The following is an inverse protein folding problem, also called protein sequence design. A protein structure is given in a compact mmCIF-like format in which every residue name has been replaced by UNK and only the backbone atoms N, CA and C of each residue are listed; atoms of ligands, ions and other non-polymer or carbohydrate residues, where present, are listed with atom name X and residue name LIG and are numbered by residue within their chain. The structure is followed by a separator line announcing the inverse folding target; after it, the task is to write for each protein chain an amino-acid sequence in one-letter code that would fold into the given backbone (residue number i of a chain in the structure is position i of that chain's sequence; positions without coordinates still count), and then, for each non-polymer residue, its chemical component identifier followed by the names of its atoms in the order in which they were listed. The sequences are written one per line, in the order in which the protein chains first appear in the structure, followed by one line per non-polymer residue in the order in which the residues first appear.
data_IF_685477455577
#
_entry.id   IF_685477455577
#
_cell.length_a   1.000
_cell.length_b   1.000
_cell.length_c   1.000
_cell.angle_alpha   90.00
_cell.angle_beta   90.00
_cell.angle_gamma   90.00
#
_symmetry.space_group_name_H-M   'P 1'
#
loop_
_entity.id
_entity.type
_entity.pdbx_description
1 polymer ?
#
# COMPACT_ATOMS: atom_id res chain seq x y z
N UNK A 1 -54.11 21.09 -22.30
CA UNK A 1 -53.80 19.47 -22.84
C UNK A 1 -52.13 19.38 -22.80
N UNK A 2 -50.84 20.37 -23.04
CA UNK A 2 -49.94 20.23 -23.02
C UNK A 2 -49.50 20.25 -21.60
N UNK A 3 -50.04 21.46 -20.93
CA UNK A 3 -49.87 21.66 -19.50
C UNK A 3 -49.97 20.38 -18.44
N UNK A 4 -51.34 19.82 -18.91
CA UNK A 4 -51.43 18.69 -18.50
C UNK A 4 -50.91 17.29 -18.93
N UNK A 5 -50.55 17.41 -20.00
CA UNK A 5 -49.40 15.98 -19.98
C UNK A 5 -48.07 16.16 -19.03
N UNK A 6 -47.57 17.32 -19.20
CA UNK A 6 -46.19 17.61 -18.49
C UNK A 6 -46.65 17.45 -16.74
N UNK A 7 -47.53 17.63 -16.41
CA UNK A 7 -47.87 17.49 -15.21
C UNK A 7 -48.23 15.65 -15.06
N UNK A 8 -48.75 15.30 -15.88
CA UNK A 8 -48.68 13.84 -15.14
C UNK A 8 -47.55 13.09 -15.69
N UNK A 9 -46.73 13.82 -16.70
CA UNK A 9 -45.19 12.94 -16.74
C UNK A 9 -44.38 13.30 -15.67
N UNK A 10 -44.59 14.48 -14.73
CA UNK A 10 -43.94 14.87 -13.43
C UNK A 10 -44.63 14.02 -12.36
N UNK A 11 -45.58 13.70 -12.12
CA UNK A 11 -46.08 13.02 -10.84
C UNK A 11 -45.63 11.69 -11.42
N UNK A 12 -45.98 10.47 -12.81
CA UNK A 12 -45.25 9.44 -12.43
C UNK A 12 -43.47 9.27 -12.92
N UNK A 13 -42.76 10.42 -12.54
CA UNK A 13 -41.39 11.22 -12.24
C UNK A 13 -41.25 11.01 -11.05
N UNK A 14 -42.14 11.39 -10.43
CA UNK A 14 -42.06 11.66 -8.42
C UNK A 14 -42.20 10.07 -8.35
N UNK A 15 -43.18 9.77 -8.68
CA UNK A 15 -43.83 7.97 -8.21
C UNK A 15 -42.85 7.12 -7.88
N UNK A 16 -41.56 7.13 -9.69
CA UNK A 16 -41.37 6.15 -9.66
C UNK A 16 -39.32 6.71 -8.80
N UNK A 17 -39.19 8.05 -8.63
CA UNK A 17 -38.56 7.63 -7.71
C UNK A 17 -38.66 7.66 -6.31
N UNK A 18 -39.69 7.54 -5.70
CA UNK A 18 -40.15 7.07 -4.67
C UNK A 18 -40.12 5.25 -4.46
N UNK A 19 -40.39 4.97 -5.36
CA UNK A 19 -40.32 3.21 -5.50
C UNK A 19 -38.78 2.98 -5.72
N UNK A 20 -37.67 3.29 -6.61
CA UNK A 20 -36.44 3.45 -6.85
C UNK A 20 -36.11 3.72 -5.56
N UNK A 21 -36.09 4.80 -4.75
CA UNK A 21 -35.75 5.16 -3.47
C UNK A 21 -35.65 4.19 -2.38
N UNK A 22 -37.21 3.39 -2.52
CA UNK A 22 -37.57 2.19 -1.56
C UNK A 22 -36.75 0.85 -2.21
N UNK A 23 -36.23 0.67 -3.32
CA UNK A 23 -36.08 -0.79 -3.72
C UNK A 23 -34.45 -0.28 -3.70
N UNK A 24 -33.88 0.75 -3.66
CA UNK A 24 -32.13 0.61 -3.16
C UNK A 24 -31.77 1.22 -1.81
N UNK A 25 -33.11 1.17 -0.99
CA UNK A 25 -33.04 1.02 0.63
C UNK A 25 -32.76 -0.61 1.08
N UNK A 26 -33.71 -1.12 0.05
CA UNK A 26 -33.69 -2.74 0.93
C UNK A 26 -32.23 -2.87 0.32
N UNK A 27 -32.24 -3.00 -1.00
CA UNK A 27 -30.90 -3.82 -1.32
C UNK A 27 -29.63 -3.32 -0.78
N UNK A 28 -29.84 -1.71 -0.48
CA UNK A 28 -28.32 -1.37 0.55
C UNK A 28 -28.51 -2.35 1.95
N UNK A 29 -29.74 -2.40 3.03
CA UNK A 29 -29.70 -2.74 3.99
C UNK A 29 -29.53 -4.17 3.82
N UNK A 30 -29.94 -5.18 2.91
CA UNK A 30 -29.63 -6.31 2.90
C UNK A 30 -28.21 -6.79 2.74
N UNK A 31 -27.33 -5.90 1.66
CA UNK A 31 -26.13 -6.13 1.58
C UNK A 31 -25.04 -5.94 2.42
N UNK A 32 -25.69 -4.65 3.33
CA UNK A 32 -25.20 -4.45 4.76
C UNK A 32 -25.00 -5.85 5.44
N UNK A 33 -26.19 -5.73 5.52
CA UNK A 33 -26.61 -7.23 6.75
C UNK A 33 -25.63 -9.12 6.45
N UNK A 34 -25.65 -8.85 5.37
CA UNK A 34 -24.84 -9.98 4.56
C UNK A 34 -23.33 -9.79 4.58
N UNK A 35 -22.75 -9.18 4.53
CA UNK A 35 -21.39 -8.27 4.22
C UNK A 35 -20.78 -7.33 5.96
N UNK A 36 -21.85 -7.71 6.75
CA UNK A 36 -21.23 -6.81 8.02
C UNK A 36 -20.42 -8.36 8.78
N UNK A 37 -20.91 -9.33 8.59
CA UNK A 37 -20.06 -10.52 9.46
C UNK A 37 -18.32 -10.53 8.56
N UNK A 38 -18.23 -9.93 7.53
CA UNK A 38 -16.87 -9.95 6.83
C UNK A 38 -16.24 -8.47 6.83
N UNK A 39 -16.40 -7.59 7.80
CA UNK A 39 -16.37 -6.20 8.04
C UNK A 39 -15.93 -6.05 9.33
N UNK A 40 -15.00 -5.04 9.66
CA UNK A 40 -14.25 -4.91 10.58
C UNK A 40 -15.55 -4.30 11.49
N UNK A 41 -15.68 -4.21 13.06
CA UNK A 41 -16.55 -3.39 13.65
C UNK A 41 -17.23 -2.59 13.74
N UNK A 42 -15.96 -1.45 12.76
CA UNK A 42 -16.24 -0.15 12.99
C UNK A 42 -16.30 0.28 11.47
N UNK A 43 -16.26 -0.49 10.79
CA UNK A 43 -16.89 0.15 9.32
C UNK A 43 -17.73 -0.63 8.82
N UNK A 44 -18.97 0.15 8.22
CA UNK A 44 -20.45 -0.48 7.58
C UNK A 44 -20.61 -0.03 5.99
N UNK A 45 -20.77 -1.44 5.52
CA UNK A 45 -20.38 -1.64 4.05
C UNK A 45 -21.04 -0.64 3.56
N UNK A 46 -20.05 0.52 3.00
CA UNK A 46 -21.06 1.78 1.94
C UNK A 46 -21.63 1.08 0.61
N UNK A 47 -22.64 1.36 0.27
CA UNK A 47 -23.14 1.29 -1.10
C UNK A 47 -24.10 1.92 -1.73
N UNK A 48 -23.34 2.28 -2.67
CA UNK A 48 -24.33 3.50 -3.61
C UNK A 48 -24.76 3.03 -4.62
N UNK A 49 -26.58 2.89 -4.95
CA UNK A 49 -26.73 2.52 -6.06
C UNK A 49 -26.85 3.79 -6.99
N UNK A 50 -26.63 2.82 -8.46
CA UNK A 50 -26.21 4.08 -9.45
C UNK A 50 -27.21 3.85 -10.54
N UNK A 51 -27.56 4.91 -11.40
CA UNK A 51 -28.18 4.40 -12.58
C UNK A 51 -27.62 5.70 -13.40
N UNK A 52 -26.86 4.96 -14.36
CA UNK A 52 -26.11 5.31 -15.51
C UNK A 52 -26.97 6.08 -16.62
N UNK A 53 -27.99 5.10 -16.91
CA UNK A 53 -29.15 5.21 -18.29
C UNK A 53 -29.59 6.61 -18.11
N UNK A 54 -30.56 6.81 -16.49
CA UNK A 54 -31.09 7.98 -16.30
C UNK A 54 -30.26 9.54 -15.58
N UNK A 55 -28.83 9.25 -15.24
CA UNK A 55 -28.42 10.32 -15.31
C UNK A 55 -27.91 10.95 -16.86
N UNK A 56 -27.08 9.79 -17.61
CA UNK A 56 -27.40 10.23 -19.46
C UNK A 56 -27.90 10.96 -19.93
N UNK A 57 -29.61 10.39 -19.67
CA UNK A 57 -30.46 11.43 -19.80
C UNK A 57 -30.81 12.49 -19.63
N UNK A 58 -30.85 12.45 -18.79
CA UNK A 58 -30.77 14.26 -17.54
C UNK A 58 -29.54 15.23 -18.36
N UNK A 59 -28.71 14.58 -18.28
CA UNK A 59 -27.01 15.50 -18.84
C UNK A 59 -27.49 15.64 -20.46
N UNK A 60 -28.14 15.19 -21.18
CA UNK A 60 -28.02 15.46 -22.35
C UNK A 60 -30.07 16.42 -23.20
N UNK A 61 -30.41 16.51 -21.57
CA UNK A 61 -31.87 17.10 -21.83
C UNK A 61 -32.90 15.88 -22.00
N UNK A 62 -32.60 14.85 -22.45
CA UNK A 62 -33.62 14.08 -22.80
C UNK A 62 -34.75 13.13 -22.00
N UNK A 63 -35.51 12.68 -21.84
CA UNK A 63 -36.65 11.74 -21.12
C UNK A 63 -36.48 10.30 -21.72
N UNK A 64 -36.15 9.89 -20.47
CA UNK A 64 -36.32 8.59 -20.74
C UNK A 64 -37.40 7.74 -20.96
N UNK A 65 -37.44 6.81 -22.11
CA UNK A 65 -39.16 6.37 -22.50
C UNK A 65 -40.18 6.35 -21.62
N UNK A 66 -40.06 5.93 -19.94
CA UNK A 66 -41.56 5.36 -18.83
C UNK A 66 -41.16 6.33 -18.14
N UNK A 67 -39.94 6.83 -17.32
CA UNK A 67 -39.69 8.03 -16.56
C UNK A 67 -38.26 8.23 -16.31
N UNK A 68 -38.04 9.74 -15.72
CA UNK A 68 -36.61 10.37 -15.27
C UNK A 68 -36.57 10.66 -14.23
N UNK A 69 -35.42 9.89 -13.56
CA UNK A 69 -35.35 10.03 -12.21
C UNK A 69 -34.57 11.61 -12.07
N UNK A 70 -34.62 12.37 -11.00
CA UNK A 70 -33.87 13.86 -10.91
C UNK A 70 -32.70 13.34 -10.53
N UNK A 71 -31.37 14.05 -11.05
CA UNK A 71 -30.18 14.21 -10.82
C UNK A 71 -29.60 13.70 -9.85
N UNK A 72 -30.29 14.01 -8.53
CA UNK A 72 -29.75 13.12 -7.01
C UNK A 72 -30.61 11.83 -6.98
N UNK A 73 -31.60 11.58 -7.43
CA UNK A 73 -31.71 9.99 -7.44
C UNK A 73 -31.32 9.07 -8.19
N UNK A 74 -30.38 9.54 -8.84
CA UNK A 74 -29.64 8.37 -9.83
C UNK A 74 -28.41 7.75 -9.37
N UNK A 75 -28.13 8.62 -8.09
CA UNK A 75 -26.76 7.89 -7.23
C UNK A 75 -25.88 8.52 -7.91
N UNK A 76 -25.28 8.92 -9.09
CA UNK A 76 -24.25 9.87 -9.86
C UNK A 76 -23.37 10.61 -8.78
N UNK A 77 -24.31 11.67 -8.59
CA UNK A 77 -23.79 12.77 -7.30
C UNK A 77 -23.11 11.82 -6.36
N UNK A 78 -24.11 11.30 -5.33
CA UNK A 78 -23.42 10.37 -4.22
C UNK A 78 -22.14 9.51 -4.52
N UNK A 79 -22.41 8.94 -5.74
CA UNK A 79 -20.91 8.31 -5.96
C UNK A 79 -19.84 9.57 -6.29
N UNK A 80 -20.51 9.97 -7.06
CA UNK A 80 -19.15 11.17 -7.64
C UNK A 80 -18.62 11.71 -5.93
N UNK A 81 -18.82 12.34 -5.40
CA UNK A 81 -18.80 12.79 -4.11
C UNK A 81 -18.22 12.08 -3.04
N UNK A 82 -18.52 10.71 -2.93
CA UNK A 82 -17.74 9.34 -2.62
C UNK A 82 -16.35 9.50 -3.04
N UNK A 83 -16.07 9.27 -4.31
CA UNK A 83 -15.43 9.41 -5.45
C UNK A 83 -13.95 10.31 -4.82
N UNK A 84 -14.65 11.62 -4.68
CA UNK A 84 -14.27 12.50 -4.34
C UNK A 84 -13.43 13.16 -3.20
N UNK A 85 -14.11 12.34 -2.36
CA UNK A 85 -13.60 12.24 -0.62
C UNK A 85 -12.39 11.15 -0.63
N UNK A 86 -13.05 10.21 -1.07
CA UNK A 86 -11.56 9.11 -1.44
C UNK A 86 -10.57 9.53 -2.17
N UNK A 87 -10.17 9.71 -2.72
CA UNK A 87 -9.57 10.95 -3.36
C UNK A 87 -8.85 11.84 -2.76
N UNK A 88 -9.79 12.87 -1.66
CA UNK A 88 -9.46 14.41 -1.27
C UNK A 88 -7.93 14.35 -0.51
N UNK A 89 -8.13 13.07 0.57
CA UNK A 89 -6.83 13.08 1.37
C UNK A 89 -5.76 12.55 0.55
N UNK A 90 -5.74 12.20 -0.60
CA UNK A 90 -4.22 11.66 -1.50
C UNK A 90 -3.66 13.22 -2.07
N UNK A 91 -5.01 13.35 -2.79
CA UNK A 91 -4.61 14.89 -3.64
C UNK A 91 -4.40 15.91 -2.64
N UNK A 92 -4.87 16.08 -1.42
CA UNK A 92 -4.26 17.19 -0.50
C UNK A 92 -2.75 16.58 0.11
N UNK A 93 -2.31 15.27 0.28
CA UNK A 93 -1.40 14.96 0.98
C UNK A 93 -0.07 15.31 -0.27
N UNK A 94 -0.56 15.19 -1.64
CA UNK A 94 0.62 15.26 -2.51
C UNK A 94 1.09 16.70 -2.44
N UNK A 95 -0.20 17.50 -2.31
CA UNK A 95 0.04 19.37 -2.08
C UNK A 95 1.20 19.28 -1.29
N UNK A 96 0.60 19.17 0.42
CA UNK A 96 1.21 19.18 1.24
C UNK A 96 2.73 18.64 0.80
N UNK A 97 3.30 17.48 0.72
CA UNK A 97 4.01 16.88 0.24
C UNK A 97 5.02 17.91 -0.69
N UNK A 98 4.52 18.73 -1.89
CA UNK A 98 4.94 19.30 -2.84
C UNK A 98 5.29 20.73 -2.12
N UNK A 99 4.63 21.55 -1.42
CA UNK A 99 4.67 22.65 -0.57
C UNK A 99 6.26 22.04 0.47
N UNK A 100 6.05 21.24 0.94
CA UNK A 100 7.02 21.03 2.19
C UNK A 100 8.36 20.89 2.30
N UNK A 101 8.49 19.49 1.18
CA UNK A 101 9.53 19.10 0.07
C UNK A 101 10.01 20.14 -0.76
N UNK A 102 9.55 19.21 -2.23
CA UNK A 102 9.58 19.97 -3.15
C UNK A 102 10.00 21.48 -3.57
N UNK A 103 9.18 22.58 -3.23
CA UNK A 103 9.38 23.87 -3.21
C UNK A 103 10.49 24.29 -2.28
N UNK A 104 10.06 23.92 -1.12
CA UNK A 104 11.04 24.78 0.16
C UNK A 104 12.50 24.46 -0.04
N UNK A 105 12.85 22.72 -0.41
CA UNK A 105 14.19 22.60 -0.89
C UNK A 105 14.28 23.65 -2.34
N UNK A 106 13.60 24.11 -3.37
CA UNK A 106 14.02 24.60 -4.23
C UNK A 106 14.33 25.95 -3.86
N UNK A 107 13.37 27.03 -3.11
CA UNK A 107 13.52 28.17 -2.50
C UNK A 107 15.04 28.50 -1.75
N UNK A 108 15.55 27.16 -0.70
CA UNK A 108 16.58 27.17 0.06
C UNK A 108 17.55 27.05 -0.85
N UNK A 109 17.80 26.50 -1.86
CA UNK A 109 18.83 26.03 -2.46
C UNK A 109 19.03 27.44 -3.30
N UNK A 110 18.04 27.86 -3.79
CA UNK A 110 17.74 29.35 -4.50
C UNK A 110 18.80 30.33 -3.71
N UNK A 111 18.45 30.47 -2.28
CA UNK A 111 18.48 31.34 -1.15
C UNK A 111 19.71 30.59 -0.81
N UNK A 112 20.20 29.99 -1.06
CA UNK A 112 22.08 29.30 -0.80
C UNK A 112 22.48 30.07 -1.77
N UNK A 113 22.42 29.79 -2.86
CA UNK A 113 22.65 30.45 -4.11
C UNK A 113 23.10 31.48 -4.25
N UNK A 114 22.32 32.40 -3.82
CA UNK A 114 22.56 33.72 -3.48
C UNK A 114 23.14 34.52 -2.83
N UNK A 115 23.21 34.16 -1.19
CA UNK A 115 23.75 34.60 -0.34
C UNK A 115 25.11 33.86 -0.21
N UNK A 116 26.00 33.30 -1.03
CA UNK A 116 27.06 33.31 -0.89
C UNK A 116 28.04 34.61 -1.09
N UNK A 117 28.75 35.06 -0.13
CA UNK A 117 29.95 35.61 0.12
C UNK A 117 31.52 35.16 0.33
N UNK A 118 31.27 33.95 0.25
CA UNK A 118 32.32 33.70 1.34
C UNK A 118 33.93 33.14 0.08
N UNK A 119 34.95 33.82 1.17
CA UNK A 119 36.38 33.39 0.49
C UNK A 119 36.95 31.98 0.60
N UNK A 120 37.89 31.86 -0.38
CA UNK A 120 38.65 30.20 -0.08
C UNK A 120 38.83 29.71 1.05
N UNK A 121 38.85 28.26 0.71
CA UNK A 121 39.51 27.28 1.56
C UNK A 121 38.55 26.09 2.19
N UNK A 122 37.86 25.96 2.00
CA UNK A 122 36.44 25.39 2.51
C UNK A 122 36.10 23.94 2.06
N UNK A 123 36.69 23.63 1.12
CA UNK A 123 36.59 22.10 0.65
C UNK A 123 36.18 20.92 1.61
N UNK A 124 36.95 21.23 2.92
CA UNK A 124 36.85 20.08 3.54
C UNK A 124 35.94 20.10 4.27
N UNK A 125 35.11 20.61 4.52
CA UNK A 125 33.75 21.30 5.12
C UNK A 125 32.67 19.85 4.37
N UNK A 126 32.94 19.50 2.99
CA UNK A 126 31.93 18.86 2.22
C UNK A 126 32.22 17.20 2.62
N UNK A 127 33.95 17.00 3.01
CA UNK A 127 33.68 15.67 3.74
C UNK A 127 33.07 15.09 4.32
N UNK A 128 32.39 16.12 5.80
CA UNK A 128 32.41 16.11 6.88
C UNK A 128 30.66 15.87 6.56
N UNK A 129 30.10 15.77 5.39
CA UNK A 129 28.51 15.46 5.18
C UNK A 129 28.95 13.70 4.77
N UNK A 130 29.57 13.35 4.05
CA UNK A 130 29.87 12.15 3.67
C UNK A 130 29.89 11.31 5.08
N UNK A 131 30.72 11.54 6.15
CA UNK A 131 30.09 10.50 7.30
C UNK A 131 29.00 10.24 7.72
N UNK A 132 27.87 10.97 7.92
CA UNK A 132 26.70 10.49 8.35
C UNK A 132 25.94 9.68 7.01
N UNK A 133 26.77 10.02 5.74
CA UNK A 133 26.20 8.88 4.54
C UNK A 133 26.40 7.62 5.04
N UNK A 134 27.72 7.06 5.52
CA UNK A 134 28.61 5.91 5.23
C UNK A 134 27.58 5.18 6.51
N UNK A 135 27.05 6.20 7.83
CA UNK A 135 26.01 5.27 8.71
C UNK A 135 24.50 4.23 8.31
N UNK A 136 24.05 5.27 6.97
CA UNK A 136 22.73 4.50 6.82
C UNK A 136 22.70 2.98 6.17
N UNK A 137 23.86 2.61 5.48
CA UNK A 137 23.55 1.72 4.54
C UNK A 137 23.47 0.04 5.49
N UNK A 138 24.57 0.13 6.82
CA UNK A 138 24.41 -0.65 8.05
C UNK A 138 22.86 -1.10 8.51
N UNK A 139 22.32 0.60 8.98
CA UNK A 139 20.91 0.45 9.30
C UNK A 139 19.77 -0.39 8.59
N UNK A 140 19.62 0.08 6.93
CA UNK A 140 19.31 -0.36 6.28
C UNK A 140 19.19 -2.23 6.32
N UNK A 141 20.53 -2.59 6.14
CA UNK A 141 20.43 -4.01 6.32
C UNK A 141 20.50 -4.84 7.43
N UNK A 142 20.85 -4.16 8.87
CA UNK A 142 20.11 -4.59 10.51
C UNK A 142 18.85 -4.90 10.25
N UNK A 143 17.95 -3.82 10.14
CA UNK A 143 16.05 -4.05 9.89
C UNK A 143 15.80 -4.47 8.88
N UNK A 144 16.55 -4.61 7.30
CA UNK A 144 15.89 -6.47 6.37
C UNK A 144 16.18 -7.38 6.73
N UNK A 145 17.82 -7.92 7.58
CA UNK A 145 17.70 -8.93 8.42
C UNK A 145 16.54 -9.39 9.30
N UNK A 146 16.45 -8.13 10.30
CA UNK A 146 15.91 -8.16 11.51
C UNK A 146 14.21 -8.61 11.02
N UNK A 147 13.60 -7.96 10.24
CA UNK A 147 12.31 -8.15 9.71
C UNK A 147 11.97 -9.67 9.26
N UNK A 148 13.41 -9.99 8.23
CA UNK A 148 13.31 -11.49 7.55
C UNK A 148 13.69 -12.50 8.68
N UNK A 149 14.14 -12.47 9.51
CA UNK A 149 14.06 -13.30 11.02
C UNK A 149 13.20 -13.39 12.00
N UNK A 150 12.34 -12.16 11.91
CA UNK A 150 11.04 -12.67 12.56
C UNK A 150 9.92 -13.13 11.74
N UNK A 151 10.13 -12.95 10.58
CA UNK A 151 9.32 -13.87 9.38
C UNK A 151 9.36 -15.24 9.30
N UNK A 152 10.82 -15.16 9.52
CA UNK A 152 11.00 -16.98 10.12
C UNK A 152 11.19 -17.67 11.52
N UNK A 153 11.20 -17.04 12.30
CA UNK A 153 10.92 -17.11 13.72
C UNK A 153 9.67 -17.10 14.50
N UNK A 154 8.95 -16.46 13.63
CA UNK A 154 7.20 -16.06 14.07
C UNK A 154 6.64 -16.92 13.09
N UNK A 155 6.57 -17.31 11.55
CA UNK A 155 5.80 -17.30 10.98
C UNK A 155 6.03 -18.65 10.42
N UNK A 156 7.09 -19.14 9.67
CA UNK A 156 8.06 -20.36 8.95
C UNK A 156 7.81 -21.44 10.40
N UNK A 157 8.66 -20.96 11.32
CA UNK A 157 9.22 -22.26 11.95
C UNK A 157 8.12 -22.33 12.97
N UNK A 158 7.23 -21.59 12.91
CA UNK A 158 5.63 -22.08 13.58
C UNK A 158 5.37 -23.06 12.85
N UNK A 159 4.91 -22.07 11.37
CA UNK A 159 4.07 -23.35 10.50
C UNK A 159 4.76 -24.68 10.32
N UNK A 160 5.55 -24.81 10.31
CA UNK A 160 6.62 -26.34 10.20
C UNK A 160 6.50 -26.76 11.37
N UNK A 161 6.63 -26.36 12.37
CA UNK A 161 6.06 -27.14 13.85
C UNK A 161 4.55 -28.00 13.49
N UNK A 162 3.87 -27.06 13.33
CA UNK A 162 2.20 -27.91 13.53
C UNK A 162 1.97 -28.51 11.76
N UNK A 163 3.23 -28.98 10.81
CA UNK A 163 2.67 -29.30 9.75
C UNK A 163 2.08 -30.70 10.28
N UNK A 164 2.03 -31.31 10.99
CA UNK A 164 1.38 -32.53 11.61
C UNK A 164 0.03 -32.34 11.95
N UNK A 165 -0.73 -30.84 12.28
CA UNK A 165 -1.74 -30.71 12.61
C UNK A 165 -1.97 -30.49 11.45
N UNK A 166 -1.83 -29.64 10.47
CA UNK A 166 -2.21 -29.06 8.94
C UNK A 166 -2.53 -30.73 8.20
N UNK A 167 -1.48 -31.85 8.20
CA UNK A 167 -1.60 -32.64 7.57
C UNK A 167 -3.06 -33.55 7.83
N UNK A 168 -2.88 -33.35 9.24
CA UNK A 168 -4.49 -34.65 9.99
C UNK A 168 -5.29 -33.72 9.57
N UNK A 169 -5.46 -32.53 9.87
CA UNK A 169 -6.80 -31.99 9.48
C UNK A 169 -7.39 -31.68 7.90
N UNK A 170 -6.07 -32.08 7.12
CA UNK A 170 -6.49 -31.55 5.69
C UNK A 170 -6.88 -33.58 5.42
N UNK A 171 -6.49 -34.37 6.01
CA UNK A 171 -6.53 -35.81 5.94
C UNK A 171 -8.29 -35.99 6.46
N UNK A 172 -9.03 -35.47 7.34
CA UNK A 172 -10.23 -35.77 8.09
C UNK A 172 -11.06 -34.68 6.81
N UNK A 173 -10.93 -33.50 5.94
CA UNK A 173 -11.39 -33.05 5.08
C UNK A 173 -11.42 -34.23 4.00
N UNK A 174 -10.44 -34.92 3.89
CA UNK A 174 -10.08 -35.89 2.61
C UNK A 174 -11.02 -37.24 3.06
N UNK A 175 -11.91 -37.69 4.07
CA UNK A 175 -11.97 -38.38 4.39
C UNK A 175 -13.38 -38.07 4.55
N UNK A 176 -13.93 -37.52 5.43
CA UNK A 176 -15.27 -36.81 5.29
C UNK A 176 -16.23 -36.36 4.70
N UNK A 177 -15.65 -35.44 3.39
CA UNK A 177 -16.41 -34.46 2.45
C UNK A 177 -15.81 -35.00 0.80
N UNK A 178 -14.00 -35.38 0.78
CA UNK A 178 -13.92 -35.82 -0.59
C UNK A 178 -13.96 -37.21 -0.87
N UNK A 179 -13.34 -38.03 0.06
CA UNK A 179 -13.63 -39.60 -0.26
C UNK A 179 -15.18 -39.86 -0.58
N UNK A 180 -16.17 -39.36 0.33
CA UNK A 180 -17.50 -39.76 -0.17
C UNK A 180 -17.86 -39.01 -1.51
N UNK A 181 -16.98 -38.42 -2.23
CA UNK A 181 -17.76 -37.56 -3.28
C UNK A 181 -17.84 -38.27 -4.64
N UNK A 182 -18.90 -38.44 -5.34
CA UNK A 182 -18.72 -38.88 -6.51
C UNK A 182 -17.70 -38.65 -7.59
N UNK A 183 -17.89 -39.84 -8.44
CA UNK A 183 -16.62 -39.37 -9.66
C UNK A 183 -16.32 -37.65 -10.58
N UNK A 184 -18.21 -37.52 -10.83
CA UNK A 184 -18.30 -36.21 -11.88
C UNK A 184 -17.18 -35.28 -10.87
N UNK A 185 -17.66 -35.17 -9.87
CA UNK A 185 -17.03 -33.99 -8.43
C UNK A 185 -15.94 -34.43 -8.49
N UNK A 186 -15.37 -35.16 -8.57
CA UNK A 186 -13.87 -35.64 -8.74
C UNK A 186 -12.97 -35.19 -9.55
N UNK A 187 -13.78 -35.12 -10.99
CA UNK A 187 -13.14 -34.78 -12.59
C UNK A 187 -13.28 -33.57 -12.29
N UNK A 188 -14.34 -32.90 -11.80
CA UNK A 188 -14.54 -31.45 -11.89
C UNK A 188 -13.54 -30.63 -11.06
N UNK A 189 -13.41 -31.18 -10.12
CA UNK A 189 -11.92 -30.79 -9.14
C UNK A 189 -10.93 -31.03 -9.51
N UNK A 190 -10.30 -32.03 -10.20
CA UNK A 190 -9.06 -32.07 -10.66
C UNK A 190 -8.69 -31.08 -11.97
N UNK A 191 -9.68 -31.01 -13.08
CA UNK A 191 -9.92 -30.13 -14.08
C UNK A 191 -9.35 -28.63 -13.44
N UNK A 192 -10.22 -28.38 -12.28
CA UNK A 192 -10.11 -27.25 -11.80
C UNK A 192 -8.67 -26.70 -10.80
N UNK A 193 -7.84 -27.84 -10.79
CA UNK A 193 -6.66 -27.68 -9.86
C UNK A 193 -7.11 -27.52 -8.48
N UNK A 194 -8.35 -27.84 -8.14
CA UNK A 194 -8.29 -27.44 -6.38
C UNK A 194 -9.66 -26.66 -6.29
N UNK A 195 -9.53 -25.39 -7.21
CA UNK A 195 -10.57 -24.47 -7.75
C UNK A 195 -12.02 -25.28 -8.15
N UNK A 196 -12.69 -25.91 -7.01
CA UNK A 196 -13.85 -26.37 -7.14
C UNK A 196 -15.01 -25.93 -6.25
N UNK A 197 -15.87 -25.76 -5.61
CA UNK A 197 -17.21 -25.34 -5.07
C UNK A 197 -18.27 -26.38 -5.33
N UNK A 198 -19.22 -26.45 -4.93
CA UNK A 198 -20.33 -26.73 -5.27
C UNK A 198 -21.84 -26.14 -4.14
N UNK A 199 -22.98 -25.87 -4.37
CA UNK A 199 -24.15 -25.20 -3.84
C UNK A 199 -23.80 -25.58 -2.13
N UNK A 200 -23.37 -26.81 -1.99
CA UNK A 200 -23.24 -27.31 -0.44
C UNK A 200 -22.14 -26.76 -0.26
N UNK A 201 -21.36 -26.54 -0.62
CA UNK A 201 -19.66 -26.15 -0.08
C UNK A 201 -19.13 -25.14 -1.13
N UNK A 202 -19.61 -24.01 -0.93
CA UNK A 202 -18.99 -22.86 -1.22
C UNK A 202 -17.49 -22.27 -1.43
N UNK A 203 -17.11 -22.71 -0.44
CA UNK A 203 -15.08 -22.80 -0.38
C UNK A 203 -14.64 -23.59 -1.24
N UNK A 204 -13.79 -23.49 -1.57
CA UNK A 204 -12.67 -24.56 -2.57
C UNK A 204 -12.37 -25.36 -1.89
N UNK A 205 -12.12 -26.76 -2.86
CA UNK A 205 -11.51 -27.88 -1.50
C UNK A 205 -9.88 -27.59 -1.59
N UNK A 206 -9.39 -26.61 -2.06
CA UNK A 206 -8.08 -26.14 -1.86
C UNK A 206 -7.99 -25.36 -0.24
N UNK A 207 -9.19 -24.71 -0.28
CA UNK A 207 -9.16 -23.98 1.32
C UNK A 207 -9.84 -24.37 2.25
N UNK A 208 -10.27 -25.53 2.01
CA UNK A 208 -10.68 -26.53 3.24
C UNK A 208 -9.92 -27.40 3.44
N UNK A 209 -9.19 -27.44 2.36
CA UNK A 209 -7.28 -28.44 3.10
C UNK A 209 -6.59 -27.37 3.72
N UNK A 210 -6.77 -26.33 3.59
CA UNK A 210 -5.43 -25.29 4.33
C UNK A 210 -6.45 -24.55 5.22
N UNK A 211 -7.87 -24.74 5.67
CA UNK A 211 -8.70 -23.84 6.70
C UNK A 211 -7.82 -23.75 7.94
N UNK A 212 -6.90 -24.84 8.60
CA UNK A 212 -6.28 -24.88 10.26
C UNK A 212 -5.04 -23.95 9.81
N UNK A 213 -4.48 -24.12 8.35
CA UNK A 213 -3.61 -23.22 8.18
C UNK A 213 -3.72 -21.47 8.14
N UNK A 214 -4.86 -21.54 7.55
CA UNK A 214 -5.67 -20.06 7.73
C UNK A 214 -5.62 -19.65 9.04
N UNK A 215 -6.59 -20.40 9.81
CA UNK A 215 -6.99 -19.60 11.01
C UNK A 215 -5.43 -19.52 11.88
N UNK A 216 -4.48 -20.11 11.76
CA UNK A 216 -3.08 -20.02 12.78
C UNK A 216 -2.32 -18.67 11.97
N UNK A 217 -2.55 -18.83 10.92
CA UNK A 217 -1.58 -17.61 10.19
C UNK A 217 -2.30 -16.12 10.40
N UNK A 218 -3.79 -16.17 9.74
CA UNK A 218 -4.72 -15.17 10.09
C UNK A 218 -4.67 -14.58 11.10
N UNK A 219 -5.38 -15.40 12.31
CA UNK A 219 -5.79 -14.93 13.35
C UNK A 219 -4.51 -14.53 14.38
N UNK A 220 -4.14 -15.15 14.47
CA UNK A 220 -2.44 -15.36 15.47
C UNK A 220 -1.32 -14.31 15.13
N UNK A 221 -0.85 -14.56 13.92
CA UNK A 221 0.53 -14.48 13.32
C UNK A 221 0.63 -13.20 12.60
N UNK A 222 0.00 -13.06 11.68
CA UNK A 222 -0.15 -12.37 10.24
C UNK A 222 0.21 -10.79 11.28
N UNK A 223 -1.16 -10.39 11.49
CA UNK A 223 -1.23 -9.14 11.86
C UNK A 223 0.01 -8.59 12.60
N UNK A 224 0.39 -9.37 13.71
CA UNK A 224 1.08 -9.14 14.98
C UNK A 224 2.59 -8.81 14.51
N UNK A 225 2.55 -9.56 12.80
CA UNK A 225 3.92 -9.65 12.31
C UNK A 225 3.70 -7.90 11.04
N UNK A 226 2.65 -7.92 10.95
CA UNK A 226 2.44 -6.73 10.78
C UNK A 226 2.58 -5.08 10.77
N UNK A 227 1.99 -5.61 12.13
CA UNK A 227 2.48 -4.14 13.82
C UNK A 227 4.56 -4.28 13.71
N UNK A 228 4.96 -5.44 13.62
CA UNK A 228 6.29 -5.46 14.37
C UNK A 228 6.76 -4.83 12.97
N UNK A 229 6.57 -5.20 11.52
CA UNK A 229 7.21 -4.49 9.95
C UNK A 229 6.70 -2.81 9.92
N UNK A 230 6.05 -2.72 10.71
CA UNK A 230 5.89 -0.99 10.94
C UNK A 230 6.26 -0.49 12.07
N UNK A 231 6.68 -0.60 12.88
CA UNK A 231 7.67 -0.42 14.40
C UNK A 231 8.68 -0.68 13.44
N UNK A 232 9.47 -1.65 13.02
CA UNK A 232 10.59 -1.21 12.06
C UNK A 232 10.96 -0.34 11.40
N UNK A 233 9.92 -0.08 10.28
CA UNK A 233 10.01 1.47 9.22
C UNK A 233 10.19 2.54 10.44
N UNK A 234 9.40 2.84 11.38
CA UNK A 234 9.78 3.79 11.91
C UNK A 234 10.38 3.99 12.99
N UNK A 235 11.48 3.00 13.38
CA UNK A 235 12.43 3.03 13.94
C UNK A 235 13.79 3.43 13.05
N UNK A 236 13.75 2.98 12.09
CA UNK A 236 14.53 3.39 11.26
C UNK A 236 14.43 4.84 10.24
N UNK A 237 13.06 5.01 10.18
CA UNK A 237 12.67 6.66 10.15
C UNK A 237 13.48 7.43 11.15
N UNK A 238 12.74 7.29 12.03
CA UNK A 238 13.93 8.01 13.49
C UNK A 238 15.13 8.04 13.26
N UNK A 239 16.11 6.75 13.05
CA UNK A 239 17.23 6.96 12.94
C UNK A 239 17.74 7.78 11.54
N UNK A 240 17.13 7.14 10.47
CA UNK A 240 18.14 7.96 9.14
C UNK A 240 17.72 9.69 9.42
N UNK A 241 16.34 9.96 10.16
CA UNK A 241 16.30 11.90 10.48
C UNK A 241 17.14 11.87 11.56
N UNK A 242 17.27 10.98 12.53
CA UNK A 242 18.64 11.64 13.42
C UNK A 242 20.02 11.92 12.80
N UNK A 243 20.34 10.72 11.98
CA UNK A 243 21.44 10.84 11.22
C UNK A 243 21.73 12.39 10.32
N UNK A 244 20.66 12.40 9.48
CA UNK A 244 20.48 13.68 8.70
C UNK A 244 20.62 14.75 9.80
N UNK A 245 19.94 15.21 10.50
CA UNK A 245 19.63 16.21 11.53
C UNK A 245 21.51 16.62 11.97
N UNK A 246 21.75 15.59 12.54
CA UNK A 246 23.65 15.63 12.80
C UNK A 246 24.19 16.62 11.99
N UNK A 247 23.97 16.50 11.05
CA UNK A 247 24.56 17.04 9.80
C UNK A 247 25.33 18.35 10.24
N UNK A 248 24.14 19.10 10.68
CA UNK A 248 24.00 20.52 11.02
C UNK A 248 25.33 20.63 12.31
N UNK A 249 24.78 19.98 13.30
CA UNK A 249 26.00 19.98 14.17
C UNK A 249 27.28 19.38 14.08
N UNK A 250 27.74 18.70 13.20
CA UNK A 250 29.00 18.19 12.42
C UNK A 250 29.41 19.54 11.66
N UNK A 251 28.43 20.35 11.09
CA UNK A 251 28.96 21.57 10.77
C UNK A 251 29.56 22.41 11.73
N UNK A 252 28.53 22.75 12.46
CA UNK A 252 28.64 24.00 13.58
C UNK A 252 29.64 23.40 14.40
N UNK A 253 30.64 22.19 14.35
CA UNK A 253 31.95 21.70 15.56
C UNK A 253 32.75 22.32 14.54
N UNK A 254 32.91 22.22 13.28
CA UNK A 254 33.93 22.45 12.69
C UNK A 254 34.63 24.41 12.09
N UNK A 255 35.85 24.50 12.72
CA UNK A 255 36.03 25.87 12.82
C UNK A 255 36.00 26.66 11.00
N UNK A 256 36.20 26.18 10.16
CA UNK A 256 35.73 26.59 8.83
C UNK A 256 34.55 26.92 8.57
N UNK A 257 33.55 26.57 9.53
CA UNK A 257 32.00 26.76 9.35
C UNK A 257 31.92 28.34 9.49
N UNK A 258 32.57 28.98 10.44
CA UNK A 258 32.00 30.21 10.87
C UNK A 258 31.91 31.06 9.42
N UNK A 259 30.23 32.21 9.69
CA UNK A 259 30.41 33.12 8.37
C UNK A 259 29.61 31.94 7.82
N UNK A 260 29.21 30.69 7.22
CA UNK A 260 28.02 29.68 6.61
C UNK A 260 26.91 30.23 7.03
N UNK A 261 25.95 30.56 5.77
CA UNK A 261 24.54 30.56 5.74
C UNK A 261 23.81 29.27 6.87
N UNK A 262 24.33 28.89 7.68
CA UNK A 262 23.56 28.04 8.85
C UNK A 262 22.10 27.80 8.59
N UNK A 263 21.72 29.30 9.00
CA UNK A 263 20.29 29.36 9.23
C UNK A 263 19.36 29.04 7.77
N UNK A 264 19.77 29.03 6.65
CA UNK A 264 19.53 28.76 5.27
C UNK A 264 19.52 27.24 4.92
N UNK A 265 20.56 26.62 5.49
CA UNK A 265 20.40 25.02 5.09
C UNK A 265 20.28 24.79 6.00
N UNK A 266 19.83 25.09 7.56
CA UNK A 266 19.10 24.16 8.16
C UNK A 266 17.87 24.34 7.75
N UNK A 267 17.14 25.33 7.18
CA UNK A 267 15.44 24.99 6.58
C UNK A 267 15.90 24.38 5.28
N UNK A 268 16.91 23.94 4.52
CA UNK A 268 16.53 23.33 3.67
C UNK A 268 16.83 21.91 3.86
N UNK A 269 17.33 21.38 5.04
CA UNK A 269 17.85 20.12 5.89
C UNK A 269 16.44 19.51 6.41
N UNK A 270 16.01 20.65 7.21
CA UNK A 270 14.60 20.48 7.42
C UNK A 270 13.59 19.93 6.23
N UNK A 271 13.38 20.81 5.31
CA UNK A 271 12.77 20.27 4.23
C UNK A 271 13.30 18.90 3.51
N UNK A 272 14.30 18.61 3.41
CA UNK A 272 14.82 17.12 3.85
C UNK A 272 14.55 16.36 3.71
N UNK A 273 14.43 16.30 5.66
CA UNK A 273 14.01 15.55 5.99
C UNK A 273 12.68 14.95 6.12
N UNK A 274 11.52 16.14 6.31
CA UNK A 274 10.46 16.22 5.96
C UNK A 274 10.25 15.28 4.64
N UNK A 275 10.53 15.42 3.31
CA UNK A 275 10.66 14.55 1.82
C UNK A 275 10.73 13.24 2.68
N UNK A 276 12.41 12.86 3.26
CA UNK A 276 12.51 11.65 3.99
C UNK A 276 11.04 10.97 4.54
N UNK A 277 10.36 11.72 5.31
CA UNK A 277 9.47 11.16 6.40
C UNK A 277 8.80 10.46 5.23
N UNK A 278 8.13 11.26 4.27
CA UNK A 278 7.07 10.70 3.52
C UNK A 278 7.30 10.07 2.28
N UNK A 279 8.62 9.84 1.80
CA UNK A 279 9.25 8.48 1.11
C UNK A 279 9.50 7.33 2.47
N UNK A 280 9.70 7.36 3.29
CA UNK A 280 9.39 6.32 4.63
C UNK A 280 8.15 5.91 4.07
N UNK A 281 6.85 6.62 4.63
CA UNK A 281 5.58 6.09 4.58
C UNK A 281 5.15 6.04 3.28
N UNK A 282 5.55 5.96 2.52
CA UNK A 282 5.30 5.74 1.02
C UNK A 282 5.48 4.35 0.85
N UNK A 283 6.97 3.97 1.48
CA UNK A 283 7.63 2.36 0.84
C UNK A 283 6.80 1.53 1.73
N UNK A 284 6.28 1.89 3.08
CA UNK A 284 5.93 1.38 4.20
C UNK A 284 3.91 0.63 3.59
N UNK A 285 3.50 1.88 3.12
CA UNK A 285 1.94 1.45 2.53
C UNK A 285 2.26 0.59 1.46
N UNK A 286 3.78 0.59 0.46
CA UNK A 286 4.12 -0.31 -0.50
C UNK A 286 4.45 -1.52 -0.17
N UNK A 287 5.24 -1.76 1.14
CA UNK A 287 5.41 -3.08 1.53
C UNK A 287 4.43 -3.62 2.07
N UNK A 288 3.45 -2.88 2.78
CA UNK A 288 2.14 -3.29 3.59
C UNK A 288 0.92 -3.79 2.04
N UNK A 289 0.99 -3.45 1.22
CA UNK A 289 0.07 -3.74 -0.04
C UNK A 289 0.88 -4.95 -0.61
N UNK A 290 2.24 -5.47 -0.55
CA UNK A 290 3.08 -6.59 -1.15
C UNK A 290 2.67 -7.49 0.11
N UNK A 291 2.70 -7.64 0.95
CA UNK A 291 2.43 -8.30 2.05
C UNK A 291 1.03 -8.83 2.40
N UNK A 292 -0.15 -7.80 1.75
CA UNK A 292 -1.74 -8.26 1.86
C UNK A 292 -1.81 -9.16 0.66
N UNK A 293 -0.92 -9.05 -0.61
CA UNK A 293 -1.13 -9.83 -1.31
C UNK A 293 -0.49 -11.50 -1.31
N UNK A 294 0.74 -11.41 -0.43
CA UNK A 294 1.24 -12.53 -0.31
C UNK A 294 0.30 -13.47 0.70
N UNK A 295 -0.31 -12.83 1.94
CA UNK A 295 -1.32 -13.45 2.93
C UNK A 295 -2.33 -13.97 2.17
N UNK A 296 -3.23 -13.02 1.03
CA UNK A 296 -3.98 -13.49 0.23
C UNK A 296 -3.59 -14.72 -0.51
N UNK A 297 -2.28 -15.14 -1.04
CA UNK A 297 -1.50 -16.01 -2.04
C UNK A 297 -1.57 -16.65 -0.93
N UNK A 298 -1.70 -17.36 0.59
CA UNK A 298 -1.43 -18.15 1.30
C UNK A 298 -2.84 -18.54 1.59
N UNK A 299 -3.87 -17.89 1.94
CA UNK A 299 -5.23 -18.10 2.25
C UNK A 299 -6.50 -18.39 1.33
N UNK A 300 -6.35 -17.41 0.52
CA UNK A 300 -7.37 -17.54 -0.69
C UNK A 300 -7.31 -18.46 -2.15
N UNK A 301 -8.04 -19.82 -2.67
CA UNK A 301 -7.56 -20.08 -3.48
C UNK A 301 -7.72 -18.98 -4.73
N UNK A 302 -6.77 -19.18 -5.98
CA UNK A 302 -6.81 -18.43 -6.85
C UNK A 302 -5.71 -19.13 -7.67
N UNK A 303 -5.13 -17.98 -9.18
CA UNK A 303 -4.23 -18.69 -9.64
C UNK A 303 -2.93 -18.91 -9.06
N UNK A 304 -2.39 -17.64 -8.06
CA UNK A 304 -1.09 -17.52 -7.26
C UNK A 304 -1.66 -18.28 -6.00
N UNK A 305 -2.47 -18.87 -5.96
CA UNK A 305 -2.75 -19.55 -4.31
C UNK A 305 -0.92 -20.47 -4.37
N UNK A 306 -0.53 -20.36 -3.07
CA UNK A 306 0.67 -21.66 -2.67
C UNK A 306 0.34 -22.79 -2.34
N UNK A 307 -0.50 -22.97 -1.59
CA UNK A 307 -1.02 -24.55 -1.58
C UNK A 307 -1.59 -25.18 -3.20
N UNK A 308 -2.25 -24.54 -3.87
CA UNK A 308 -2.82 -24.77 -5.17
C UNK A 308 -1.66 -24.52 -6.25
N UNK A 309 -0.51 -24.37 -6.13
CA UNK A 309 0.66 -24.47 -6.89
C UNK A 309 1.27 -25.91 -6.11
N UNK A 310 1.38 -26.01 -4.88
CA UNK A 310 2.40 -26.83 -4.45
C UNK A 310 1.46 -28.44 -4.93
N UNK A 311 0.32 -28.22 -4.77
CA UNK A 311 -0.79 -29.62 -4.74
C UNK A 311 -0.51 -30.13 -6.71
N UNK A 312 -0.15 -29.02 -7.63
CA UNK A 312 -0.08 -28.99 -9.15
C UNK A 312 0.54 -30.57 -9.44
N UNK A 313 1.78 -31.15 -8.65
CA UNK A 313 1.97 -32.39 -9.73
C UNK A 313 1.19 -33.39 -9.29
N UNK A 314 -0.12 -33.78 -8.12
CA UNK A 314 -0.57 -34.46 -8.01
C UNK A 314 -2.30 -34.06 -8.71
N UNK A 315 -2.23 -33.28 -9.27
CA UNK A 315 -3.76 -32.71 -10.14
C UNK A 315 -3.32 -33.14 -11.59
N UNK A 316 -2.28 -33.06 -11.91
CA UNK A 316 -1.53 -33.43 -13.38
C UNK A 316 -1.17 -35.09 -13.21
N UNK A 317 -0.70 -35.87 -12.04
CA UNK A 317 -0.70 -36.88 -12.21
C UNK A 317 -1.63 -37.63 -12.20
N UNK A 318 -3.07 -37.41 -11.79
CA UNK A 318 -4.46 -37.77 -10.63
C UNK A 318 -5.17 -37.42 -12.87
N UNK A 319 -4.81 -36.73 -13.03
CA UNK A 319 -5.61 -36.22 -14.87
C UNK A 319 -5.27 -36.72 -16.09
N UNK A 320 -3.89 -37.20 -15.28
CA UNK A 320 -2.96 -37.99 -16.81
C UNK A 320 -3.21 -39.94 -16.22
N UNK A 321 -4.38 -40.58 -15.60
CA UNK A 321 -4.46 -41.56 -14.53
C UNK A 321 -5.74 -41.90 -15.68
N UNK A 322 -6.34 -43.12 -15.76
CA UNK A 322 -7.21 -43.38 -16.95
C UNK A 322 -7.65 -44.95 -16.63
N UNK A 323 -9.20 -45.44 -17.02
CA UNK A 323 -9.31 -46.57 -17.04
C UNK A 323 -9.87 -47.23 -16.02
N UNK A 324 -10.05 -48.57 -15.28
CA UNK A 324 -11.29 -48.93 -14.27
C UNK A 324 -10.16 -49.27 -12.99
N UNK A 325 -11.25 -48.54 -12.12
CA UNK A 325 -10.81 -48.12 -10.82
C UNK A 325 -10.41 -46.67 -10.56
N UNK A 326 -10.24 -46.13 -11.61
CA UNK A 326 -9.71 -44.81 -11.65
C UNK A 326 -9.82 -43.94 -10.18
N UNK A 327 -11.32 -43.70 -9.69
CA UNK A 327 -11.50 -43.03 -8.69
C UNK A 327 -10.73 -43.37 -7.39
N UNK A 328 -10.86 -44.54 -7.22
CA UNK A 328 -10.19 -45.12 -6.23
C UNK A 328 -8.63 -44.78 -5.86
N UNK A 329 -7.95 -44.92 -7.22
CA UNK A 329 -6.39 -44.77 -7.35
C UNK A 329 -7.05 -43.23 -7.44
N UNK A 330 -7.90 -42.34 -7.73
CA UNK A 330 -6.88 -40.76 -7.39
C UNK A 330 -7.04 -40.42 -6.08
N UNK A 331 -8.05 -40.69 -5.45
CA UNK A 331 -8.09 -41.03 -3.57
C UNK A 331 -7.29 -40.97 -2.73
N UNK A 332 -6.78 -42.25 -3.58
CA UNK A 332 -5.32 -42.54 -2.95
C UNK A 332 -4.15 -42.14 -3.31
N UNK A 333 -4.12 -41.59 -4.29
CA UNK A 333 -2.96 -40.80 -4.85
C UNK A 333 -2.78 -39.59 -3.64
N UNK A 334 -4.24 -38.85 -3.63
CA UNK A 334 -4.78 -37.63 -3.03
C UNK A 334 -4.10 -37.76 -1.59
N UNK A 335 -4.36 -38.63 -0.80
CA UNK A 335 -4.51 -38.74 0.34
C UNK A 335 -2.96 -39.30 0.64
N UNK A 336 -2.20 -40.12 -0.34
CA UNK A 336 -1.28 -40.58 -0.14
C UNK A 336 -0.20 -39.41 -0.27
N UNK A 337 -0.45 -37.83 -1.36
CA UNK A 337 0.28 -36.73 -1.47
C UNK A 337 -0.01 -35.74 -0.19
N UNK A 338 -0.88 -35.76 0.40
CA UNK A 338 -1.25 -34.36 1.30
C UNK A 338 -0.75 -35.01 2.15
N UNK A 339 -0.71 -36.12 2.88
CA UNK A 339 0.36 -36.63 4.10
C UNK A 339 1.70 -36.96 3.88
N UNK A 340 2.26 -37.09 2.50
CA UNK A 340 4.13 -36.53 3.21
C UNK A 340 4.05 -35.83 3.90
N UNK A 341 5.33 -36.18 4.74
CA UNK A 341 5.98 -35.46 5.80
C UNK A 341 7.14 -34.69 5.20
N UNK A 342 7.64 -33.53 6.27
CA UNK A 342 8.85 -33.36 5.80
C UNK A 342 8.53 -32.25 4.35
N UNK A 343 9.89 -32.04 3.83
CA UNK A 343 10.10 -31.11 3.04
C UNK A 343 9.00 -31.22 1.55
N UNK A 344 9.00 -32.86 1.64
CA UNK A 344 7.43 -33.13 0.54
C UNK A 344 6.69 -32.58 0.58
N UNK A 345 6.14 -32.61 1.97
CA UNK A 345 4.51 -32.05 2.21
C UNK A 345 4.27 -30.73 1.16
N UNK A 346 2.89 -30.74 0.64
CA UNK A 346 2.53 -29.46 0.09
C UNK A 346 2.62 -28.07 1.07
N UNK A 347 1.88 -28.82 2.16
CA UNK A 347 2.25 -27.77 3.44
C UNK A 347 3.64 -27.15 3.96
N UNK A 348 4.45 -27.57 3.67
CA UNK A 348 6.03 -27.10 3.78
C UNK A 348 6.47 -26.51 2.74
N UNK A 349 5.88 -26.79 1.13
CA UNK A 349 6.19 -25.93 -0.29
C UNK A 349 5.60 -24.61 0.11
N UNK A 350 4.27 -24.87 0.80
CA UNK A 350 3.71 -23.47 0.81
C UNK A 350 4.19 -22.66 1.97
N UNK A 351 4.60 -23.18 3.34
CA UNK A 351 5.46 -22.03 4.27
C UNK A 351 6.68 -21.80 3.50
N UNK A 352 7.84 -22.51 2.65
CA UNK A 352 8.71 -21.81 1.51
C UNK A 352 8.41 -20.96 0.86
N UNK A 353 7.35 -20.71 0.53
CA UNK A 353 6.56 -19.76 -0.66
C UNK A 353 6.41 -18.43 0.20
N UNK A 354 5.49 -18.88 1.75
CA UNK A 354 5.62 -17.68 2.01
C UNK A 354 6.66 -17.06 2.50
N UNK A 355 7.54 -17.89 2.94
CA UNK A 355 8.49 -16.71 3.66
C UNK A 355 9.62 -16.33 2.38
N UNK A 356 9.69 -17.21 1.01
CA UNK A 356 10.39 -16.68 -0.03
C UNK A 356 9.98 -14.97 -0.14
N UNK A 357 8.14 -15.25 -0.31
CA UNK A 357 7.40 -13.89 -0.96
C UNK A 357 7.82 -12.92 -0.31
N UNK A 358 7.56 -12.70 1.20
CA UNK A 358 7.98 -12.12 2.05
C UNK A 358 9.47 -11.42 2.33
N UNK A 359 10.37 -12.64 2.21
CA UNK A 359 11.87 -11.84 2.09
C UNK A 359 12.10 -10.91 0.85
N UNK A 360 11.62 -11.55 -0.55
CA UNK A 360 11.60 -10.72 -1.67
C UNK A 360 10.91 -9.85 -1.60
N UNK A 361 9.65 -9.17 -1.00
CA UNK A 361 9.28 -7.99 -0.85
C UNK A 361 9.74 -6.97 -0.19
N UNK A 362 10.39 -7.44 1.08
CA UNK A 362 11.19 -6.38 2.27
C UNK A 362 12.43 -6.29 1.37
N UNK A 363 12.88 -7.15 1.11
CA UNK A 363 14.45 -7.32 0.42
C UNK A 363 14.14 -5.76 -1.04
N UNK A 364 13.02 -6.13 -1.77
CA UNK A 364 13.17 -5.31 -3.15
C UNK A 364 12.12 -3.63 -2.48
N UNK A 365 12.00 -3.57 -1.49
CA UNK A 365 11.13 -2.32 -0.54
C UNK A 365 12.45 -1.73 -0.06
N UNK A 366 13.13 -2.26 0.80
CA UNK A 366 14.45 -2.20 1.49
C UNK A 366 15.76 -1.24 0.29
N UNK A 367 15.99 -1.87 -0.92
CA UNK A 367 16.56 -1.64 -1.42
C UNK A 367 16.27 -0.44 -2.36
N UNK A 368 14.79 -0.28 -2.76
CA UNK A 368 14.37 1.09 -3.70
C UNK A 368 14.85 2.14 -2.51
N UNK A 369 14.05 2.20 -0.89
CA UNK A 369 14.48 3.06 -0.06
C UNK A 369 15.42 3.88 0.31
N UNK A 370 16.28 2.86 0.58
CA UNK A 370 17.99 2.78 0.53
C UNK A 370 18.49 4.00 -0.27
N UNK A 371 17.91 3.35 -2.22
CA UNK A 371 18.34 4.28 -2.81
C UNK A 371 17.82 5.50 -2.86
N UNK A 372 16.68 5.55 -2.43
CA UNK A 372 16.09 7.20 -2.34
C UNK A 372 16.81 7.70 -1.68
N UNK A 373 16.54 7.74 -0.12
CA UNK A 373 17.28 8.06 0.89
C UNK A 373 19.02 8.28 0.46
N UNK A 374 19.46 7.78 -0.76
CA UNK A 374 20.68 7.84 -1.08
C UNK A 374 20.89 9.28 -2.11
N UNK A 375 19.75 9.14 -2.62
CA UNK A 375 19.05 10.43 -3.50
C UNK A 375 19.40 11.82 -2.42
N UNK A 376 18.52 11.60 -1.65
CA UNK A 376 18.65 12.96 -0.52
C UNK A 376 19.39 13.64 -0.61
N UNK A 377 20.45 12.46 0.22
CA UNK A 377 21.97 12.56 0.57
C UNK A 377 22.99 13.74 -0.75
N UNK A 378 22.71 13.04 -1.87
CA UNK A 378 23.46 13.50 -2.79
C UNK A 378 22.57 14.95 -3.14
N UNK A 379 21.33 15.08 -2.89
CA UNK A 379 20.90 16.62 -2.39
C UNK A 379 21.61 17.70 -1.72
N UNK A 380 21.42 17.15 -0.82
CA UNK A 380 22.23 17.57 0.91
C UNK A 380 23.48 17.73 0.66
N UNK A 381 24.42 16.78 0.18
CA UNK A 381 25.31 17.21 -0.32
C UNK A 381 25.65 18.45 -1.15
N UNK A 382 24.74 18.60 -2.36
CA UNK A 382 24.91 19.65 -3.53
C UNK A 382 25.01 21.31 -2.78
N UNK A 383 23.72 21.29 -1.70
CA UNK A 383 23.26 22.08 -1.26
C UNK A 383 24.35 22.78 -0.11
N UNK A 384 25.60 22.10 0.16
CA UNK A 384 26.80 22.12 1.20
C UNK A 384 27.64 22.22 -0.09
N UNK A 385 28.02 21.90 -0.80
CA UNK A 385 28.80 22.31 -1.94
C UNK A 385 28.46 23.48 -2.31
N UNK A 386 27.55 24.11 -2.64
CA UNK A 386 26.53 25.23 -2.99
C UNK A 386 27.32 26.16 -1.66
N UNK A 387 27.11 26.29 -0.81
CA UNK A 387 27.49 27.18 0.68
C UNK A 387 28.56 27.12 0.50
N UNK A 388 29.74 25.78 0.12
CA UNK A 388 30.95 26.48 0.81
C UNK A 388 32.32 25.67 -0.22
N UNK A 389 31.42 26.28 -1.70
CA UNK A 389 32.08 26.63 -2.96
C UNK A 389 32.34 27.88 -3.21
N UNK A 390 33.48 28.41 -3.61
CA UNK A 390 33.42 29.72 -3.74
C UNK A 390 33.05 29.53 -5.17
N UNK A 391 31.81 30.23 -5.89
CA UNK A 391 30.95 30.44 -6.76
C UNK A 391 31.94 31.50 -7.41
N UNK A 392 32.67 31.23 -8.67
CA UNK A 392 33.26 32.77 -9.91
C UNK A 392 32.55 33.30 -9.86
N UNK A 393 32.40 34.36 -9.39
CA UNK A 393 31.74 35.47 -9.89
C UNK A 393 31.98 36.06 -11.24
N UNK A 394 31.75 35.89 -12.26
CA UNK A 394 31.95 35.91 -13.67
C UNK A 394 30.66 37.46 -13.69
N UNK A 395 31.27 38.07 -14.31
CA UNK A 395 30.21 39.52 -14.36
C UNK A 395 29.46 39.13 -15.05
N UNK A 396 29.18 37.90 -15.90
CA UNK A 396 27.39 37.78 -16.75
C UNK A 396 26.71 37.00 -15.54
N UNK A 397 27.12 36.80 -13.94
CA UNK A 397 26.18 36.26 -13.01
C UNK A 397 25.45 36.95 -12.53
N UNK A 398 26.26 37.71 -11.76
CA UNK A 398 25.84 38.81 -10.99
C UNK A 398 24.50 39.96 -11.14
N UNK A 399 24.27 39.67 -12.09
CA UNK A 399 23.04 40.69 -12.51
C UNK A 399 21.28 39.76 -12.48
N UNK A 400 21.89 38.35 -12.04
CA UNK A 400 20.92 36.81 -12.11
C UNK A 400 20.88 36.44 -10.78
N UNK A 401 22.15 36.96 -9.93
CA UNK A 401 21.87 36.67 -8.89
C UNK A 401 20.87 37.76 -8.00
N UNK A 402 21.36 39.12 -8.14
CA UNK A 402 20.78 39.80 -7.55
C UNK A 402 18.62 40.36 -7.96
N UNK A 403 18.77 39.64 -9.29
CA UNK A 403 17.59 39.78 -9.55
C UNK A 403 16.76 38.65 -8.91
N UNK A 404 17.36 37.28 -8.62
CA UNK A 404 16.80 36.43 -7.63
C UNK A 404 16.72 36.44 -6.55
N UNK A 405 18.05 37.26 -5.82
CA UNK A 405 17.76 37.65 -4.43
C UNK A 405 17.06 38.45 -4.06
N UNK A 406 16.75 39.68 -4.85
CA UNK A 406 15.29 41.08 -4.85
C UNK A 406 13.83 40.51 -4.94
N UNK A 407 13.90 38.61 -5.51
CA UNK A 407 12.73 37.81 -5.78
C UNK A 407 12.19 37.17 -4.51
N UNK A 408 13.61 36.94 -4.21
CA UNK A 408 13.09 35.64 -3.24
C UNK A 408 13.09 36.56 -1.59
N UNK A 409 13.28 37.84 -1.62
CA UNK A 409 13.05 38.59 -0.50
C UNK A 409 11.28 38.99 -0.19
N UNK A 410 10.95 39.13 -1.34
CA UNK A 410 9.14 38.94 -1.64
C UNK A 410 8.41 37.27 -1.55
N UNK A 411 9.36 36.45 -2.25
CA UNK A 411 8.37 34.93 -2.16
C UNK A 411 8.73 34.51 -1.12
N UNK A 412 9.94 34.39 -0.23
CA UNK A 412 10.33 33.62 0.82
C UNK A 412 8.92 33.87 1.62
N UNK A 413 8.69 35.48 2.65
CA UNK A 413 7.54 35.59 3.55
C UNK A 413 5.72 35.01 2.74
N UNK A 414 6.00 35.19 1.69
CA UNK A 414 4.69 35.20 0.52
C UNK A 414 4.45 33.20 1.09
N UNK A 415 5.79 32.39 0.92
CA UNK A 415 6.00 30.76 0.64
C UNK A 415 5.06 30.20 2.56
N UNK A 416 5.94 31.34 3.65
CA UNK A 416 6.13 31.13 5.05
C UNK A 416 4.12 31.21 5.65
N UNK A 417 3.95 32.11 4.53
CA UNK A 417 2.40 32.25 5.01
C UNK A 417 1.66 31.19 4.51
N UNK A 418 1.77 30.67 3.33
CA UNK A 418 1.35 29.57 2.33
C UNK A 418 1.48 28.21 3.41
N UNK A 419 2.07 27.90 3.44
CA UNK A 419 2.71 26.82 4.53
C UNK A 419 1.91 26.92 5.97
N UNK A 420 1.89 28.08 6.59
CA UNK A 420 0.76 28.27 7.91
C UNK A 420 -0.81 28.10 7.59
N UNK A 421 -1.37 28.79 6.49
CA UNK A 421 -2.56 28.25 6.23
C UNK A 421 -2.41 26.74 5.66
N UNK A 422 -1.71 26.11 4.91
CA UNK A 422 -1.97 24.67 4.83
C UNK A 422 -1.75 23.51 5.96
N UNK A 423 -1.43 24.02 6.92
CA UNK A 423 -1.00 23.47 8.25
C UNK A 423 -2.52 23.41 8.96
N UNK A 424 -3.15 24.93 9.09
CA UNK A 424 -4.36 25.36 10.06
C UNK A 424 -5.13 24.52 8.74
N UNK A 425 -5.39 24.38 7.77
CA UNK A 425 -6.26 23.90 6.88
C UNK A 425 -6.32 21.82 7.39
N UNK A 426 -4.85 21.52 7.33
CA UNK A 426 -4.51 20.14 7.94
C UNK A 426 -5.22 19.85 9.65
N UNK A 427 -4.88 20.62 10.20
CA UNK A 427 -5.48 20.61 11.65
C UNK A 427 -6.97 20.85 11.67
N UNK A 428 -7.49 21.70 10.73
CA UNK A 428 -9.14 21.65 10.91
C UNK A 428 -10.09 20.04 10.59
N UNK A 429 -8.65 19.37 9.16
CA UNK A 429 -9.53 18.14 8.81
C UNK A 429 -9.19 17.07 9.42
N UNK A 430 -8.23 17.21 10.47
CA UNK A 430 -7.49 15.87 11.63
C UNK A 430 -8.43 15.65 12.76
N UNK A 431 -9.08 17.22 13.11
CA UNK A 431 -9.80 17.22 14.08
C UNK A 431 -11.35 16.86 14.09
N UNK A 432 -11.61 16.37 12.81
CA UNK A 432 -13.32 15.60 12.51
C UNK A 432 -12.83 13.92 12.60
#
# INVERSE_FOLDING_TARGET
IELLKRSIESLDDEWWTKVVQARNQFVTRELQRQCQAYLPNESPLKVVCISNSHYMARKAGKREKNFTLPTNATGIPALRAHALSSAAPVAFKRLTDFVDHEFAVLLSGLALWTGNNITRGREGLVNVIDQPREEIPPLFQDITRDIKDQCRRRITTHLHDRQGSFMAAAQRVMDDILDPAAWSTWNAFLRRRGNWSTDKIAESWNELLTEEVRYELEDDMWYPFIDYCHEQFEKLRRQVSVTVKSITGYLESEPGAVGLSMRTFKTALNAHVEGLSQLFSTAQDKLERSLRAVILNAVKDGQYNYFAAAMQPVYDQCLADHGRGVLKRWRRCFSRYISRPGQQSPFHIMVEAIERDVHSAVEARMSKLQSNVNKTFDAITKDCKVMVTQQRNTAAKQPLREAISSYLWKAIPKFESIQAELAQIEEDYSGQ
#
